data_IF_613752060615
#
_entry.id   IF_613752060615
#
_cell.length_a   1.000
_cell.length_b   1.000
_cell.length_c   1.000
_cell.angle_alpha   90.00
_cell.angle_beta   90.00
_cell.angle_gamma   90.00
#
_symmetry.space_group_name_H-M   'P 1'
#
loop_
_entity.id
_entity.type
_entity.pdbx_description
1 polymer ?
#
# COMPACT_ATOMS: atom_id res chain seq x y z
N UNK A 1 29.15 12.96 8.92
CA UNK A 1 27.95 12.04 8.57
C UNK A 1 28.84 11.02 7.94
N UNK A 2 28.66 9.26 8.52
CA UNK A 2 29.58 8.34 7.44
C UNK A 2 28.23 8.06 7.08
N UNK A 3 29.09 7.24 5.84
CA UNK A 3 27.51 6.89 4.27
C UNK A 3 26.83 5.22 5.15
N UNK A 4 28.10 4.93 5.81
CA UNK A 4 27.59 3.54 6.42
C UNK A 4 26.58 3.61 7.41
N UNK A 5 26.70 5.29 8.44
CA UNK A 5 25.45 5.15 9.45
C UNK A 5 24.09 5.33 8.44
N UNK A 6 24.23 6.19 7.56
CA UNK A 6 23.15 6.48 6.53
C UNK A 6 22.65 4.91 6.01
N UNK A 7 23.09 3.91 5.33
CA UNK A 7 22.86 2.61 4.95
C UNK A 7 22.24 2.32 6.07
N UNK A 8 23.20 1.93 7.16
CA UNK A 8 21.80 1.36 8.31
C UNK A 8 21.13 2.59 8.65
N UNK A 9 20.61 3.75 8.72
CA UNK A 9 19.33 3.93 9.05
C UNK A 9 18.34 3.61 8.01
N UNK A 10 18.78 3.46 6.47
CA UNK A 10 17.70 3.25 5.71
C UNK A 10 17.35 1.80 5.92
N UNK A 11 18.44 0.80 5.87
CA UNK A 11 17.98 -0.70 6.72
C UNK A 11 16.87 -0.81 7.75
N UNK A 12 16.77 0.00 8.82
CA UNK A 12 16.04 -0.02 9.66
C UNK A 12 14.51 0.63 9.59
N UNK A 13 14.56 1.62 8.63
CA UNK A 13 13.60 2.17 7.99
C UNK A 13 12.61 1.15 7.20
N UNK A 14 13.61 0.29 6.19
CA UNK A 14 12.73 -0.67 5.69
C UNK A 14 12.10 -1.94 5.95
N UNK A 15 13.06 -2.08 7.34
CA UNK A 15 12.59 -3.18 8.46
C UNK A 15 10.71 -2.84 9.07
N UNK A 16 11.21 -1.36 9.52
CA UNK A 16 9.91 -1.21 10.05
C UNK A 16 8.64 -0.99 8.82
N UNK A 17 8.95 -0.81 7.74
CA UNK A 17 7.86 -0.53 6.50
C UNK A 17 7.76 -1.91 6.15
N UNK A 18 8.01 -2.63 6.37
CA UNK A 18 8.03 -4.36 6.27
C UNK A 18 7.04 -4.84 7.08
N UNK A 19 7.56 -4.14 8.40
CA UNK A 19 6.62 -4.84 9.18
C UNK A 19 5.08 -4.34 9.06
N UNK A 20 4.89 -2.95 9.12
CA UNK A 20 4.05 -2.41 8.54
C UNK A 20 2.89 -2.64 7.74
N UNK A 21 3.84 -3.18 6.43
CA UNK A 21 3.33 -3.92 5.15
C UNK A 21 2.67 -5.15 5.46
N UNK A 22 3.17 -5.58 6.29
CA UNK A 22 2.38 -6.96 6.87
C UNK A 22 1.75 -7.51 7.80
N UNK A 23 1.52 -5.61 8.48
CA UNK A 23 0.47 -5.82 9.70
C UNK A 23 -0.56 -5.04 8.67
N UNK A 24 -0.64 -4.19 7.49
CA UNK A 24 -1.89 -3.93 6.54
C UNK A 24 -2.02 -4.76 5.88
N UNK A 25 -1.54 -6.28 5.42
CA UNK A 25 -1.82 -7.10 4.45
C UNK A 25 -2.99 -8.55 5.58
N UNK A 26 -2.32 -8.24 7.11
CA UNK A 26 -3.38 -9.00 8.02
C UNK A 26 -4.58 -8.50 8.41
N UNK A 27 -4.45 -6.72 8.09
CA UNK A 27 -5.65 -6.29 8.46
C UNK A 27 -6.68 -6.49 7.28
N UNK A 28 -6.14 -6.66 6.47
CA UNK A 28 -6.59 -6.56 4.80
C UNK A 28 -7.30 -8.17 4.89
N UNK A 29 -6.89 -8.93 5.23
CA UNK A 29 -7.28 -10.43 5.63
C UNK A 29 -8.45 -10.63 6.23
N UNK A 30 -8.49 -9.90 7.39
CA UNK A 30 -9.40 -10.23 8.10
C UNK A 30 -10.72 -9.71 7.77
N UNK A 31 -11.89 -10.43 8.11
CA UNK A 31 -13.16 -10.06 7.86
C UNK A 31 -14.12 -9.01 8.53
N UNK A 32 -13.27 -8.94 9.46
CA UNK A 32 -14.05 -7.38 9.79
C UNK A 32 -13.16 -6.34 9.76
N UNK A 33 -12.99 -5.43 9.16
CA UNK A 33 -11.96 -4.20 8.93
C UNK A 33 -12.55 -3.16 9.52
N UNK A 34 -10.62 -2.84 10.66
CA UNK A 34 -10.84 -2.17 11.42
C UNK A 34 -10.09 -0.76 10.20
N UNK A 35 -11.03 0.28 10.09
CA UNK A 35 -10.95 1.32 9.20
C UNK A 35 -9.63 2.35 9.88
N UNK A 36 -9.95 2.31 11.35
CA UNK A 36 -9.27 3.66 11.95
C UNK A 36 -7.98 2.95 11.85
N UNK A 37 -7.58 1.66 12.18
CA UNK A 37 -6.02 0.97 11.85
C UNK A 37 -5.23 0.79 10.57
N UNK A 38 -6.32 1.12 9.41
CA UNK A 38 -5.78 1.01 8.20
C UNK A 38 -5.53 2.34 7.63
N UNK A 39 -6.04 3.63 8.68
CA UNK A 39 -6.05 5.01 8.42
C UNK A 39 -4.47 5.16 9.07
N UNK A 40 -4.11 4.33 10.19
CA UNK A 40 -2.72 4.99 11.29
C UNK A 40 -2.16 3.96 10.06
N UNK A 41 -2.06 3.45 9.39
CA UNK A 41 -1.11 2.17 8.59
C UNK A 41 -0.70 3.13 7.69
N UNK A 42 -1.55 4.06 6.95
CA UNK A 42 -1.35 4.56 5.96
C UNK A 42 -1.07 6.01 6.24
N UNK A 43 -1.17 6.56 7.62
CA UNK A 43 -0.40 7.75 7.27
C UNK A 43 1.01 7.49 8.28
N UNK A 44 1.23 6.45 8.58
CA UNK A 44 2.55 5.66 9.22
C UNK A 44 3.64 5.50 7.60
N UNK A 45 2.75 4.64 6.97
CA UNK A 45 3.42 4.37 5.59
C UNK A 45 3.91 5.80 4.88
N UNK A 46 2.68 7.10 4.43
CA UNK A 46 3.11 8.09 4.18
C UNK A 46 4.64 9.05 4.59
N UNK A 47 4.37 9.16 6.30
CA UNK A 47 5.76 9.77 7.02
C UNK A 47 6.87 8.54 6.35
N UNK A 48 7.01 7.58 6.23
CA UNK A 48 8.28 6.65 6.06
C UNK A 48 8.41 7.02 4.55
N UNK A 49 7.98 6.82 4.00
CA UNK A 49 7.96 7.29 2.23
C UNK A 49 8.62 8.67 2.60
N UNK A 50 7.92 9.67 2.66
CA UNK A 50 8.47 10.93 2.81
C UNK A 50 10.16 11.38 3.46
N UNK A 51 10.27 10.25 4.78
CA UNK A 51 11.55 10.39 5.02
C UNK A 51 12.74 9.28 4.15
N UNK A 52 11.89 8.85 3.65
CA UNK A 52 13.11 7.58 2.42
C UNK A 52 13.49 8.45 1.70
N UNK A 53 12.49 9.29 0.76
CA UNK A 53 12.50 10.55 -0.01
C UNK A 53 13.52 11.40 0.21
N UNK A 54 13.47 12.11 1.50
CA UNK A 54 14.87 13.04 2.33
C UNK A 54 15.90 12.35 2.53
N UNK A 55 15.99 11.10 2.49
CA UNK A 55 17.64 10.64 2.79
C UNK A 55 18.04 10.37 1.19
N UNK A 56 17.09 9.68 0.34
CA UNK A 56 17.29 10.03 -1.29
C UNK A 56 17.75 10.97 -2.03
N UNK A 57 17.49 11.96 -1.46
CA UNK A 57 17.55 12.99 -2.01
C UNK A 57 19.56 13.48 -1.18
N UNK A 58 19.58 13.69 -0.46
CA UNK A 58 20.76 13.30 -0.14
C UNK A 58 21.33 12.97 -0.68
N UNK A 59 21.19 11.92 -0.28
CA UNK A 59 22.19 10.65 -0.89
C UNK A 59 22.61 10.90 -2.44
N UNK A 60 21.55 11.48 -3.54
CA UNK A 60 22.06 11.86 -4.67
C UNK A 60 23.01 13.21 -4.75
N UNK A 61 22.84 14.01 -3.29
CA UNK A 61 23.40 15.28 -3.56
C UNK A 61 24.84 15.57 -3.08
N UNK A 62 25.10 14.14 -2.43
CA UNK A 62 26.56 13.71 -1.87
C UNK A 62 26.88 12.95 -3.34
N UNK A 63 26.19 12.67 -4.11
CA UNK A 63 27.09 11.65 -5.12
C UNK A 63 27.57 12.31 -5.91
N UNK A 64 26.47 13.27 -6.45
CA UNK A 64 26.82 14.51 -7.07
C UNK A 64 27.90 15.20 -7.37
N UNK A 65 28.17 15.62 -5.68
CA UNK A 65 29.28 16.86 -4.76
C UNK A 65 30.69 15.46 -5.31
N UNK A 66 30.35 13.74 -4.90
CA UNK A 66 31.98 13.09 -5.09
C UNK A 66 32.08 13.35 -6.54
N UNK A 67 31.23 13.84 -7.28
CA UNK A 67 31.81 13.91 -9.17
C UNK A 67 31.07 12.52 -9.47
N UNK A 68 30.09 11.59 -8.99
CA UNK A 68 29.75 10.40 -9.53
C UNK A 68 28.26 10.72 -10.55
N UNK A 69 28.60 9.98 -11.83
CA UNK A 69 27.65 10.23 -12.43
C UNK A 69 26.06 10.24 -11.93
N UNK A 70 25.06 10.38 -12.09
CA UNK A 70 23.82 10.18 -11.83
C UNK A 70 23.15 8.91 -12.12
N UNK A 71 22.53 8.45 -10.84
CA UNK A 71 21.75 6.71 -11.23
C UNK A 71 22.33 5.89 -10.56
N UNK A 72 21.96 4.81 -11.16
CA UNK A 72 22.52 3.46 -9.90
C UNK A 72 23.77 3.05 -10.22
N UNK A 73 24.85 3.30 -11.69
CA UNK A 73 25.60 2.55 -11.55
C UNK A 73 26.56 3.71 -10.66
N UNK A 74 26.59 5.14 -11.08
CA UNK A 74 27.51 6.16 -10.14
C UNK A 74 27.16 5.87 -8.79
N UNK A 75 25.50 5.58 -8.44
CA UNK A 75 25.75 5.21 -6.72
C UNK A 75 26.53 4.15 -6.39
N UNK A 76 26.76 2.60 -7.34
CA UNK A 76 27.28 1.54 -7.08
C UNK A 76 28.57 2.18 -6.98
N UNK A 77 29.34 2.97 -7.91
CA UNK A 77 30.86 3.32 -8.01
C UNK A 77 31.15 4.15 -6.49
N UNK A 78 30.05 5.14 -6.02
CA UNK A 78 30.02 5.78 -5.16
C UNK A 78 30.49 4.57 -3.66
N UNK A 79 29.26 3.65 -3.74
CA UNK A 79 29.60 2.79 -2.40
C UNK A 79 30.70 2.06 -2.60
N UNK A 80 31.48 1.52 -3.78
CA UNK A 80 32.13 0.56 -4.05
C UNK A 80 33.67 1.45 -2.99
N UNK A 81 33.29 3.23 -3.54
CA UNK A 81 34.89 3.44 -3.50
C UNK A 81 34.67 4.18 -1.85
N UNK A 82 34.21 4.05 -1.55
CA UNK A 82 33.34 4.23 0.05
C UNK A 82 33.41 2.74 0.86
N UNK A 83 33.71 1.56 0.19
CA UNK A 83 33.89 0.77 0.92
C UNK A 83 32.38 0.05 1.84
N UNK A 84 31.47 0.34 0.79
CA UNK A 84 30.07 0.16 1.36
C UNK A 84 29.43 -0.82 0.38
N UNK A 85 29.74 -1.26 -0.36
CA UNK A 85 28.93 -1.88 -1.26
C UNK A 85 28.04 -3.24 -1.15
N UNK A 86 28.54 -3.73 -0.10
CA UNK A 86 27.34 -4.80 0.31
C UNK A 86 26.17 -4.16 1.03
N UNK A 87 26.27 -3.21 1.67
CA UNK A 87 25.27 -2.46 2.18
C UNK A 87 24.06 -1.62 1.43
N UNK A 88 24.94 -1.16 0.08
CA UNK A 88 24.27 -0.60 -1.39
C UNK A 88 23.47 -1.95 -1.46
N UNK A 89 24.00 -3.07 -2.04
CA UNK A 89 23.17 -4.33 -2.56
C UNK A 89 22.23 -5.13 -0.80
N UNK A 90 22.20 -4.62 -0.14
CA UNK A 90 21.13 -4.88 0.66
C UNK A 90 20.29 -4.11 0.54
N UNK A 91 20.61 -2.76 0.36
CA UNK A 91 19.48 -1.35 0.93
C UNK A 91 18.53 -1.87 -0.98
N UNK A 92 19.34 -2.44 -1.94
CA UNK A 92 18.26 -2.34 -3.28
C UNK A 92 17.46 -3.61 -2.73
N UNK A 93 18.04 -5.19 -2.52
CA UNK A 93 17.23 -5.92 -2.44
C UNK A 93 16.30 -5.80 -0.91
N UNK A 94 16.00 -5.49 -0.25
CA UNK A 94 15.15 -4.96 0.71
C UNK A 94 14.26 -3.71 0.31
N UNK A 95 14.89 -2.78 -0.97
CA UNK A 95 13.65 -1.75 -1.47
C UNK A 95 12.95 -2.27 -3.01
N UNK A 96 13.43 -3.33 -3.11
CA UNK A 96 12.98 -4.16 -4.36
C UNK A 96 11.83 -5.41 -3.44
N UNK A 97 12.15 -6.01 -2.61
CA UNK A 97 11.17 -6.76 -1.58
C UNK A 97 10.13 -5.66 -0.85
N UNK A 98 10.25 -4.39 -0.66
CA UNK A 98 9.38 -3.28 -0.31
C UNK A 98 8.34 -2.74 -1.54
N UNK A 99 8.99 -3.12 -2.75
CA UNK A 99 8.66 -2.48 -3.90
C UNK A 99 7.15 -3.33 -4.56
N UNK A 100 7.64 -5.09 -4.12
CA UNK A 100 6.76 -5.93 -4.42
C UNK A 100 5.62 -6.37 -3.53
N UNK A 101 5.98 -6.12 -2.42
CA UNK A 101 4.74 -6.15 -1.19
C UNK A 101 4.04 -5.22 -1.25
N UNK A 102 3.89 -4.20 -1.51
CA UNK A 102 3.42 -2.64 -1.62
C UNK A 102 2.69 -2.83 -3.10
N UNK A 103 2.92 -3.32 -4.12
CA UNK A 103 2.35 -4.01 -5.60
C UNK A 103 1.51 -4.67 -5.30
N UNK A 104 1.21 -6.10 -4.14
CA UNK A 104 0.18 -7.01 -3.67
C UNK A 104 -0.28 -6.21 -3.07
N UNK A 105 -0.15 -5.83 -2.23
CA UNK A 105 -1.36 -5.00 -1.27
C UNK A 105 -2.19 -3.91 -2.09
N UNK A 106 -1.81 -2.92 -2.83
CA UNK A 106 -2.29 -2.60 -3.81
C UNK A 106 -3.27 -2.82 -4.76
N UNK A 107 -2.99 -4.30 -4.97
CA UNK A 107 -3.88 -4.71 -5.71
C UNK A 107 -5.35 -5.74 -5.16
N UNK A 108 -4.67 -6.14 -3.88
CA UNK A 108 -5.94 -6.56 -2.88
C UNK A 108 -6.45 -5.72 -2.39
N UNK A 109 -6.50 -4.78 -1.82
CA UNK A 109 -7.11 -3.41 -1.58
C UNK A 109 -7.78 -2.87 -2.98
N UNK A 110 -7.76 -2.69 -4.26
CA UNK A 110 -8.24 -2.52 -5.69
C UNK A 110 -9.54 -3.78 -5.78
N UNK A 111 -8.84 -4.77 -5.49
CA UNK A 111 -9.75 -6.24 -5.46
C UNK A 111 -11.27 -5.94 -4.05
N UNK A 112 -10.96 -5.75 -2.94
CA UNK A 112 -11.79 -5.85 -2.06
C UNK A 112 -12.48 -4.09 -2.52
N UNK A 113 -11.87 -3.30 -2.97
CA UNK A 113 -12.79 -2.07 -2.86
C UNK A 113 -13.79 -1.98 -3.98
N UNK A 114 -13.82 -3.18 -4.93
CA UNK A 114 -14.09 -3.65 -6.36
C UNK A 114 -15.31 -4.05 -5.63
N UNK A 115 -14.73 -5.09 -4.93
CA UNK A 115 -16.23 -5.83 -3.89
C UNK A 115 -17.22 -5.16 -3.42
N UNK A 116 -16.58 -4.47 -2.58
CA UNK A 116 -17.36 -3.71 -1.59
C UNK A 116 -18.14 -2.34 -2.90
N UNK A 117 -18.00 -2.07 -3.63
CA UNK A 117 -18.56 -0.95 -4.06
C UNK A 117 -19.74 -1.60 -5.00
N UNK A 118 -19.26 -3.16 -5.69
CA UNK A 118 -20.46 -3.95 -5.72
C UNK A 118 -21.30 -4.71 -4.62
N UNK A 119 -21.44 -4.72 -3.66
CA UNK A 119 -22.15 -4.80 -2.76
C UNK A 119 -23.09 -3.51 -2.69
N UNK A 120 -22.27 -2.68 -2.34
CA UNK A 120 -23.12 -1.18 -2.47
C UNK A 120 -23.84 -1.02 -2.92
N UNK A 121 -23.60 -1.13 -4.22
CA UNK A 121 -24.41 -1.09 -5.92
C UNK A 121 -25.68 -2.46 -5.63
N UNK A 122 -25.71 -3.32 -4.90
CA UNK A 122 -26.65 -4.48 -4.89
C UNK A 122 -27.36 -3.48 -3.97
N UNK A 123 -27.18 -3.66 -2.79
CA UNK A 123 -28.14 -2.89 -2.03
C UNK A 123 -28.67 -1.68 -1.94
N UNK A 124 -28.05 -1.30 -2.38
CA UNK A 124 -28.92 0.33 -3.39
C UNK A 124 -30.31 0.24 -4.84
N UNK A 125 -29.47 -0.79 -5.53
CA UNK A 125 -30.76 -1.40 -6.36
C UNK A 125 -31.58 -2.43 -5.69
N UNK A 126 -31.56 -3.05 -4.68
CA UNK A 126 -32.54 -3.74 -3.69
C UNK A 126 -33.41 -2.22 -3.30
N UNK A 127 -32.47 -1.75 -2.37
CA UNK A 127 -33.66 -0.25 -1.73
C UNK A 127 -34.14 0.04 -3.06
N UNK A 128 -34.23 0.59 -3.59
CA UNK A 128 -34.62 1.46 -4.89
C UNK A 128 -35.75 0.46 -5.52
N UNK A 129 -35.43 -0.57 -5.52
CA UNK A 129 -36.71 -1.86 -6.01
C UNK A 129 -37.93 -1.62 -4.97
N UNK A 130 -37.37 -1.49 -4.10
CA UNK A 130 -38.61 -2.24 -2.76
C UNK A 130 -38.63 -0.17 -1.71
N UNK A 131 -38.73 0.47 -2.64
CA UNK A 131 -39.00 1.95 -2.37
C UNK A 131 -40.24 1.97 -2.72
N UNK A 132 -41.29 2.36 -1.73
CA UNK A 132 -42.71 2.89 -2.19
C UNK A 132 -43.21 3.73 -3.53
N UNK A 133 -43.75 2.89 -4.28
CA UNK A 133 -44.39 4.13 -5.72
C UNK A 133 -45.75 4.79 -4.30
N UNK A 134 -46.10 5.64 -5.05
CA UNK A 134 -46.63 6.77 -4.43
C UNK A 134 -48.25 6.55 -4.58
N UNK A 135 -48.80 5.27 -4.81
CA UNK A 135 -49.81 4.36 -5.51
C UNK A 135 -49.98 3.65 -3.99
N UNK A 136 -48.84 3.22 -3.04
CA UNK A 136 -48.76 2.57 -1.73
C UNK A 136 -48.54 0.78 -2.01
N UNK A 137 -48.33 0.89 -2.97
CA UNK A 137 -48.08 -0.97 -3.64
C UNK A 137 -46.28 -0.67 -3.80
N UNK A 138 -45.98 -1.92 -3.31
CA UNK A 138 -44.98 -2.71 -3.33
C UNK A 138 -45.35 -3.79 -4.21
N UNK A 139 -43.62 -4.17 -4.84
CA UNK A 139 -43.77 -4.67 -6.12
C UNK A 139 -42.80 -6.31 -5.22
N UNK A 140 -42.54 -5.85 -4.13
CA UNK A 140 -42.19 -7.47 -3.20
C UNK A 140 -43.51 -7.92 -3.00
N UNK A 141 -43.88 -8.96 -4.24
CA UNK A 141 -44.62 -10.03 -3.88
C UNK A 141 -44.19 -10.91 -5.14
N UNK A 142 -43.81 -12.40 -4.56
CA UNK A 142 -43.65 -13.09 -6.08
C UNK A 142 -45.06 -13.62 -5.98
N UNK A 143 -45.01 -14.36 -6.92
CA UNK A 143 -46.48 -14.50 -7.73
C UNK A 143 -47.33 -15.37 -7.09
N UNK A 144 -48.23 -15.25 -6.50
CA UNK A 144 -49.40 -16.14 -6.04
C UNK A 144 -49.41 -17.30 -6.66
N UNK A 145 -48.81 -18.59 -6.46
CA UNK A 145 -49.10 -19.89 -7.10
C UNK A 145 -50.69 -20.30 -6.80
N UNK A 146 -51.04 -20.13 -8.05
CA UNK A 146 -52.64 -20.09 -7.92
C UNK A 146 -52.96 -21.67 -6.90
N UNK A 147 -53.62 -22.19 -6.26
CA UNK A 147 -53.92 -23.33 -5.58
C UNK A 147 -55.47 -23.51 -5.73
N UNK A 148 -56.10 -23.57 -6.62
CA UNK A 148 -56.94 -23.90 -6.85
C UNK A 148 -57.71 -24.28 -8.36
N UNK A 149 -58.85 -25.58 -8.45
CA UNK A 149 -59.72 -25.89 -9.62
C UNK A 149 -58.76 -26.52 -11.09
#
# INVERSE_FOLDING_TARGET
MSLVRLLNDQQNRLDELVALLSSEQAQLTKGDIDGDALTDIAHTKQALLGELERIEVVRRSVQKRLGYDDGAAGALAAATDANCKAAWESLLDKSERVARMNELTGQMLTLRMKHNQQMLDYIRQIAEKTLYKPDGRNNAQPGRINASA
#
